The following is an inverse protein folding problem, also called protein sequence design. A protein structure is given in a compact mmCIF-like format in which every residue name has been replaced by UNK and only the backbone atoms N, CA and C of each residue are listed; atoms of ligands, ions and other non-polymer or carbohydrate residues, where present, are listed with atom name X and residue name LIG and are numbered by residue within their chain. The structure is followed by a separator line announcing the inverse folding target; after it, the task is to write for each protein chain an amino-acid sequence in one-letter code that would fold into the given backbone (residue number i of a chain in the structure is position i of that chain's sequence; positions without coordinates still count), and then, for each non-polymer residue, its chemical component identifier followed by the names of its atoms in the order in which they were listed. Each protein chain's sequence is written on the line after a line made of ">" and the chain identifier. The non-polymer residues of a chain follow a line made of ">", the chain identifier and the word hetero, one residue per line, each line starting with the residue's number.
data_IF_188006227711
#
_entry.id   IF_188006227711
#
_cell.length_a   1.000
_cell.length_b   1.000
_cell.length_c   1.000
_cell.angle_alpha   90.00
_cell.angle_beta   90.00
_cell.angle_gamma   90.00
#
_symmetry.space_group_name_H-M   'P 1'
#
loop_
_entity.id
_entity.type
_entity.pdbx_description
1 polymer ?
#
# COMPACT_ATOMS: atom_id res chain seq x y z
N UNK A 1 31.72 5.33 30.90
CA UNK A 1 30.48 4.16 30.93
C UNK A 1 29.32 5.20 30.56
N UNK A 2 28.90 5.92 29.36
CA UNK A 2 27.80 6.55 28.79
C UNK A 2 27.80 6.03 27.37
N UNK A 3 28.02 5.23 26.93
CA UNK A 3 26.81 4.19 26.23
C UNK A 3 26.55 5.01 25.18
N UNK A 4 27.11 3.93 24.44
CA UNK A 4 27.39 4.39 22.61
C UNK A 4 26.07 4.69 21.37
N UNK A 5 24.81 4.13 22.33
CA UNK A 5 23.41 4.04 21.65
C UNK A 5 22.59 5.45 20.88
N UNK A 6 23.27 5.90 21.30
CA UNK A 6 22.77 7.45 20.79
C UNK A 6 22.90 8.07 19.20
N UNK A 7 24.46 7.72 18.57
CA UNK A 7 24.44 8.04 17.13
C UNK A 7 24.13 7.05 16.40
N UNK A 8 23.27 5.54 16.58
CA UNK A 8 23.20 4.53 15.61
C UNK A 8 21.45 4.52 14.82
N UNK A 9 20.06 5.65 16.02
CA UNK A 9 19.30 6.15 15.95
C UNK A 9 19.08 7.37 14.72
N UNK A 10 20.03 7.83 13.91
CA UNK A 10 20.34 8.42 13.10
C UNK A 10 20.32 7.78 11.48
N UNK A 11 20.91 6.95 11.66
CA UNK A 11 21.83 6.01 10.53
C UNK A 11 20.25 4.87 9.88
N UNK A 12 19.43 4.76 10.00
CA UNK A 12 18.21 4.27 9.56
C UNK A 12 16.81 5.40 9.09
N UNK A 13 17.25 6.74 9.55
CA UNK A 13 16.34 7.50 8.82
C UNK A 13 16.76 7.97 7.59
N UNK A 14 16.01 7.30 6.36
CA UNK A 14 16.26 7.66 5.14
C UNK A 14 14.93 8.98 5.28
N UNK A 15 15.50 10.15 5.18
CA UNK A 15 14.54 10.85 5.31
C UNK A 15 12.94 10.87 4.41
N UNK A 16 12.03 10.54 5.65
CA UNK A 16 10.45 10.62 5.03
C UNK A 16 10.05 12.40 5.28
N UNK A 17 10.11 12.95 4.37
CA UNK A 17 9.71 14.44 4.36
C UNK A 17 7.95 14.80 4.82
N UNK A 18 7.65 13.33 5.24
CA UNK A 18 6.37 13.49 5.50
C UNK A 18 6.03 12.62 7.37
N UNK A 19 5.10 13.43 8.31
CA UNK A 19 4.79 12.85 9.24
C UNK A 19 4.37 11.15 8.99
N UNK A 20 5.02 10.53 9.98
CA UNK A 20 4.33 8.89 9.75
C UNK A 20 3.17 9.09 10.48
N UNK A 21 2.00 8.33 9.79
CA UNK A 21 0.91 8.93 10.52
C UNK A 21 -0.09 7.30 10.57
N UNK A 22 1.30 6.31 10.32
CA UNK A 22 0.75 4.71 10.05
C UNK A 22 1.55 3.99 11.36
N UNK A 23 1.07 3.47 11.76
CA UNK A 23 1.74 2.38 12.95
C UNK A 23 1.91 1.02 12.16
N UNK A 24 3.18 0.67 12.48
CA UNK A 24 3.75 -0.48 12.21
C UNK A 24 3.18 -1.94 11.48
N UNK A 25 1.96 -2.07 12.04
CA UNK A 25 0.69 -3.18 12.03
C UNK A 25 -0.04 -2.80 11.27
N UNK A 26 -0.49 -1.30 11.21
CA UNK A 26 -1.26 -0.38 10.22
C UNK A 26 -0.25 -0.37 8.68
N UNK A 27 0.48 0.01 7.88
CA UNK A 27 1.70 -0.42 7.34
C UNK A 27 1.19 -1.75 6.94
N UNK A 28 1.89 -2.78 7.08
CA UNK A 28 2.15 -4.35 6.81
C UNK A 28 0.40 -4.30 6.67
N UNK A 29 -0.73 -4.24 7.08
CA UNK A 29 -1.92 -4.09 6.19
C UNK A 29 -2.00 -3.38 4.95
N UNK A 30 -1.52 -2.64 4.84
CA UNK A 30 -1.97 -1.51 3.51
C UNK A 30 -0.83 -2.20 2.24
N UNK A 31 0.07 -2.70 2.50
CA UNK A 31 0.56 -3.46 1.62
C UNK A 31 0.22 -4.98 1.66
N UNK A 32 -0.27 -5.49 2.47
CA UNK A 32 -1.08 -6.94 2.20
C UNK A 32 -2.15 -6.71 1.38
N UNK A 33 -3.53 -5.60 1.34
CA UNK A 33 -3.87 -4.77 0.74
C UNK A 33 -3.96 -4.52 -0.38
N UNK A 34 -2.24 -4.06 -0.76
CA UNK A 34 -2.08 -3.71 -2.14
C UNK A 34 -1.85 -4.38 -2.85
N UNK A 35 -0.90 -5.83 -2.40
CA UNK A 35 -0.43 -7.16 -3.04
C UNK A 35 -1.64 -7.75 -3.76
N UNK A 36 -2.86 -7.95 -2.54
CA UNK A 36 -3.97 -8.45 -2.55
C UNK A 36 -4.98 -8.10 -4.04
N UNK A 37 -4.77 -6.62 -4.32
CA UNK A 37 -5.87 -5.88 -5.11
C UNK A 37 -5.04 -6.16 -6.38
N UNK A 38 -3.78 -6.13 -6.63
CA UNK A 38 -2.98 -6.87 -7.50
C UNK A 38 -3.18 -7.75 -8.37
N UNK A 39 -3.28 -8.93 -6.83
CA UNK A 39 -3.39 -10.43 -7.15
C UNK A 39 -4.66 -10.67 -7.82
N UNK A 40 -5.44 -9.62 -7.21
CA UNK A 40 -6.66 -9.84 -7.72
C UNK A 40 -6.93 -9.15 -9.36
N UNK A 41 -6.43 -8.42 -9.14
CA UNK A 41 -6.40 -7.54 -10.86
C UNK A 41 -5.46 -8.73 -12.35
N UNK A 42 -4.82 -9.32 -11.23
CA UNK A 42 -4.23 -10.64 -12.58
C UNK A 42 -5.41 -11.69 -12.74
N UNK A 43 -5.91 -12.07 -11.87
CA UNK A 43 -6.96 -12.71 -11.63
C UNK A 43 -8.42 -12.75 -12.70
N UNK A 44 -8.55 -11.11 -12.68
CA UNK A 44 -9.79 -10.45 -13.51
C UNK A 44 -9.31 -10.35 -14.83
N UNK A 45 -7.61 -10.17 -15.01
CA UNK A 45 -6.99 -10.00 -16.36
C UNK A 45 -7.33 -11.34 -17.10
N UNK A 46 -7.10 -12.74 -16.49
CA UNK A 46 -6.97 -14.58 -16.64
C UNK A 46 -8.60 -14.78 -17.59
N UNK A 47 -9.35 -13.90 -16.35
CA UNK A 47 -10.95 -14.45 -16.71
C UNK A 47 -11.41 -13.28 -17.91
N UNK A 48 -10.84 -12.49 -17.90
CA UNK A 48 -11.19 -11.62 -19.08
C UNK A 48 -10.61 -12.01 -20.53
N UNK A 49 -9.45 -12.86 -20.39
CA UNK A 49 -8.50 -13.43 -21.48
C UNK A 49 -9.54 -14.82 -22.20
N UNK A 50 -10.03 -15.27 -21.17
CA UNK A 50 -10.90 -16.79 -21.66
C UNK A 50 -12.36 -16.12 -21.55
N UNK A 51 -12.49 -14.99 -21.73
CA UNK A 51 -13.81 -14.35 -22.55
C UNK A 51 -14.72 -14.90 -21.68
N UNK A 52 -14.36 -14.85 -20.14
CA UNK A 52 -15.47 -15.14 -19.30
C UNK A 52 -16.08 -13.69 -18.64
N UNK A 53 -15.55 -12.76 -19.05
CA UNK A 53 -16.01 -11.21 -18.55
C UNK A 53 -16.08 -10.71 -19.61
N UNK A 54 -16.79 -9.64 -20.08
CA UNK A 54 -16.60 -9.04 -21.25
C UNK A 54 -15.55 -8.09 -21.07
N UNK A 55 -14.36 -7.84 -22.08
CA UNK A 55 -13.56 -7.08 -22.13
C UNK A 55 -13.32 -5.64 -21.79
N UNK A 56 -14.51 -4.89 -22.18
CA UNK A 56 -14.32 -3.63 -21.66
C UNK A 56 -14.36 -3.55 -20.47
N UNK A 57 -15.14 -3.99 -19.34
CA UNK A 57 -15.71 -4.29 -18.18
C UNK A 57 -14.05 -5.17 -17.26
N UNK A 58 -13.96 -5.82 -17.98
CA UNK A 58 -12.80 -6.63 -17.49
C UNK A 58 -11.62 -5.48 -17.68
N UNK A 59 -10.84 -5.31 -18.75
CA UNK A 59 -9.58 -4.53 -19.04
C UNK A 59 -9.88 -3.35 -17.64
N UNK A 60 -11.15 -2.30 -17.44
CA UNK A 60 -10.80 -1.32 -16.43
C UNK A 60 -11.38 -1.94 -15.29
N UNK A 61 -11.72 -3.10 -14.56
CA UNK A 61 -11.19 -4.23 -13.53
C UNK A 61 -9.64 -4.09 -13.08
N UNK A 62 -9.00 -4.33 -14.27
CA UNK A 62 -7.35 -5.09 -14.10
C UNK A 62 -6.77 -3.23 -14.07
N UNK A 63 -7.17 -2.42 -14.13
CA UNK A 63 -6.30 -1.01 -14.55
C UNK A 63 -7.09 -0.34 -13.47
N UNK A 64 -8.02 -0.58 -12.20
CA UNK A 64 -8.41 -0.31 -11.19
C UNK A 64 -7.91 -1.19 -9.87
N UNK A 65 -7.52 -1.94 -10.05
CA UNK A 65 -7.52 -2.92 -9.01
C UNK A 65 -5.94 -2.73 -9.08
N UNK A 66 -5.23 -2.69 -10.35
CA UNK A 66 -3.41 -2.35 -10.29
C UNK A 66 -3.17 -1.12 -10.27
N UNK A 67 -3.90 0.30 -10.54
CA UNK A 67 -3.96 1.37 -10.01
C UNK A 67 -4.55 1.53 -8.17
N UNK A 68 -5.11 0.89 -8.12
CA UNK A 68 -5.75 0.86 -6.30
C UNK A 68 -4.41 0.18 -5.60
N UNK A 69 -4.41 -0.90 -6.18
CA UNK A 69 -2.94 -1.58 -5.60
C UNK A 69 -1.58 -1.39 -5.01
N UNK A 70 -1.36 -0.22 -6.11
CA UNK A 70 -0.15 0.34 -6.39
C UNK A 70 0.03 1.62 -5.58
N UNK A 71 -1.00 2.33 -5.43
CA UNK A 71 -1.53 3.26 -4.65
C UNK A 71 -1.06 2.93 -3.44
N UNK A 72 -2.02 1.73 -2.66
CA UNK A 72 -1.71 1.34 -1.61
C UNK A 72 -0.41 0.88 -1.19
N UNK A 73 0.43 0.20 -1.86
CA UNK A 73 1.83 0.18 -1.63
C UNK A 73 2.88 1.19 -1.92
N UNK A 74 2.29 2.04 -1.99
CA UNK A 74 3.20 3.33 -2.36
C UNK A 74 2.49 4.37 -0.87
N UNK A 75 2.07 4.24 -0.64
CA UNK A 75 1.22 4.55 0.87
C UNK A 75 1.71 4.31 1.88
N UNK A 76 1.91 2.74 1.71
CA UNK A 76 2.47 1.89 2.45
C UNK A 76 4.28 1.91 2.86
N UNK A 77 4.96 2.35 1.63
CA UNK A 77 6.30 2.40 2.11
C UNK A 77 6.62 3.97 2.57
N UNK A 78 5.40 5.08 2.13
CA UNK A 78 5.99 6.20 2.89
C UNK A 78 5.82 6.50 4.02
N UNK A 79 4.73 5.30 4.84
CA UNK A 79 4.71 5.37 5.89
C UNK A 79 3.32 6.39 6.04
N UNK A 80 2.70 6.96 5.34
CA UNK A 80 1.60 7.97 5.33
C UNK A 80 0.15 7.25 4.04
N UNK A 81 -0.84 7.55 5.39
CA UNK A 81 -2.59 7.03 4.54
C UNK A 81 -3.16 8.14 4.25
N UNK A 82 -3.23 8.14 3.68
CA UNK A 82 -4.50 9.85 2.76
C UNK A 82 -5.50 9.13 3.97
N UNK A 83 -5.86 8.38 4.20
CA UNK A 83 -7.40 7.90 4.86
C UNK A 83 -7.81 8.19 6.33
N UNK A 84 -6.19 8.01 7.01
CA UNK A 84 -6.53 8.52 7.81
C UNK A 84 -6.01 9.69 8.40
N UNK A 85 -5.07 10.50 7.47
CA UNK A 85 -4.98 11.85 7.22
C UNK A 85 -6.82 12.41 6.95
N UNK A 86 -7.42 12.37 6.50
CA UNK A 86 -9.15 12.97 6.20
C UNK A 86 -9.61 12.56 7.17
N UNK A 87 -9.44 11.99 8.47
CA UNK A 87 -10.16 12.01 9.84
C UNK A 87 -10.71 10.14 9.49
N UNK A 88 -10.47 9.71 9.07
CA UNK A 88 -11.44 8.37 9.21
C UNK A 88 -10.67 7.77 10.06
N UNK A 89 -11.17 6.99 11.45
CA UNK A 89 -10.30 5.87 12.33
C UNK A 89 -10.51 4.48 11.46
N UNK A 90 -9.33 4.10 11.25
CA UNK A 90 -9.17 3.05 10.78
C UNK A 90 -8.89 2.61 11.76
N UNK A 91 -9.15 1.19 12.54
CA UNK A 91 -8.79 0.12 13.63
C UNK A 91 -7.91 -0.38 13.77
N UNK A 92 -6.84 -0.11 12.91
CA UNK A 92 -5.23 -1.04 12.26
C UNK A 92 -4.20 0.29 12.33
#
# INVERSE_FOLDING_TARGET
>A
MRSSRTRLQIRTAGVQIMECNIDKKGRLARLYTGILAIAFGIFIALLTYISVIPASLGWLAVAGSTFGGAFAIFEARKGWCIVRAIGIKTPL
#
